data_IF_527572322116
#
_entry.id   IF_527572322116
#
_cell.length_a   1.000
_cell.length_b   1.000
_cell.length_c   1.000
_cell.angle_alpha   90.00
_cell.angle_beta   90.00
_cell.angle_gamma   90.00
#
_symmetry.space_group_name_H-M   'P 1'
#
loop_
_entity.id
_entity.type
_entity.pdbx_description
1 polymer ?
#
# COMPACT_ATOMS: atom_id res chain seq x y z
N UNK A 1 14.35 3.21 19.16
CA UNK A 1 15.01 3.05 17.96
C UNK A 1 14.49 2.09 17.12
N UNK A 2 13.63 1.87 16.28
CA UNK A 2 12.69 0.40 15.46
C UNK A 2 12.94 1.10 14.20
N UNK A 3 13.48 0.09 13.14
CA UNK A 3 13.81 0.65 11.54
C UNK A 3 13.22 -0.66 10.86
N UNK A 4 12.41 0.24 9.99
CA UNK A 4 11.38 -0.77 9.21
C UNK A 4 11.94 -1.02 7.44
N UNK A 5 12.29 -1.91 7.10
CA UNK A 5 12.25 -1.74 5.96
C UNK A 5 10.87 -1.94 4.85
N UNK A 6 10.51 -0.94 4.13
CA UNK A 6 9.15 -0.88 3.48
C UNK A 6 9.11 -1.76 2.10
N UNK A 7 9.28 -3.43 1.58
CA UNK A 7 9.12 -3.58 0.02
C UNK A 7 8.28 -3.32 -0.85
N UNK A 8 8.10 -2.28 -1.36
CA UNK A 8 7.02 -1.44 -2.28
C UNK A 8 7.35 -1.85 -3.97
N UNK A 9 6.15 -1.78 -4.46
CA UNK A 9 6.02 -2.08 -5.91
C UNK A 9 7.15 -1.33 -6.98
N UNK A 10 6.44 0.22 -6.62
CA UNK A 10 7.44 1.02 -8.19
C UNK A 10 7.10 2.51 -7.21
N UNK A 11 7.83 3.34 -7.79
CA UNK A 11 7.70 4.68 -7.46
C UNK A 11 6.84 5.63 -6.65
N UNK A 12 5.58 5.42 -7.14
CA UNK A 12 4.45 5.73 -6.27
C UNK A 12 4.33 5.35 -4.92
N UNK A 13 4.40 4.24 -4.90
CA UNK A 13 4.34 3.84 -3.52
C UNK A 13 5.68 4.15 -2.67
N UNK A 14 6.88 4.31 -2.88
CA UNK A 14 8.27 4.72 -2.57
C UNK A 14 7.99 6.34 -2.04
N UNK A 15 7.67 7.00 -3.23
CA UNK A 15 7.58 8.35 -2.95
C UNK A 15 6.22 8.74 -1.64
N UNK A 16 5.15 7.85 -1.76
CA UNK A 16 3.91 8.13 -0.48
C UNK A 16 4.89 7.53 0.38
N UNK A 17 5.70 6.59 0.86
CA UNK A 17 5.90 6.13 1.93
C UNK A 17 7.13 7.37 2.23
N UNK A 18 8.28 8.08 1.80
CA UNK A 18 8.88 8.40 2.30
C UNK A 18 8.23 10.17 2.38
N UNK A 19 6.92 10.99 1.78
CA UNK A 19 7.10 11.86 1.86
C UNK A 19 5.61 11.85 2.90
N UNK A 20 4.86 10.60 3.11
CA UNK A 20 3.99 11.19 4.34
C UNK A 20 4.63 9.94 5.36
N UNK A 21 4.40 8.64 5.26
CA UNK A 21 4.61 8.17 6.20
C UNK A 21 5.98 8.50 7.30
N UNK A 22 7.34 8.49 6.59
CA UNK A 22 8.75 8.37 6.93
C UNK A 22 8.43 10.25 7.99
N UNK A 23 8.06 11.10 7.76
CA UNK A 23 8.30 12.09 8.75
C UNK A 23 6.63 12.47 9.58
N UNK A 24 6.01 11.30 9.56
CA UNK A 24 5.06 10.96 10.43
C UNK A 24 5.70 10.09 11.24
N UNK A 25 6.47 8.88 11.21
CA UNK A 25 7.12 8.26 11.93
C UNK A 25 8.16 8.60 13.07
N UNK A 26 9.62 9.03 12.06
CA UNK A 26 10.32 9.49 12.69
C UNK A 26 9.80 10.52 14.07
N UNK A 27 8.93 10.73 14.20
CA UNK A 27 8.79 11.72 15.40
C UNK A 27 8.61 10.58 16.50
N UNK A 28 7.73 9.54 16.48
CA UNK A 28 7.54 8.23 16.91
C UNK A 28 9.23 6.80 17.30
N UNK A 29 10.21 7.49 16.80
CA UNK A 29 11.50 7.28 16.75
C UNK A 29 10.97 5.54 16.06
N UNK A 30 10.21 5.69 15.28
CA UNK A 30 10.06 4.70 13.89
C UNK A 30 10.94 5.07 12.59
N UNK A 31 11.56 4.15 12.20
CA UNK A 31 12.32 4.78 10.47
C UNK A 31 12.16 4.14 9.83
N UNK A 32 11.42 4.54 9.07
CA UNK A 32 10.48 3.98 7.80
C UNK A 32 11.97 3.34 6.68
N UNK A 33 12.28 2.95 5.77
CA UNK A 33 13.24 3.18 4.74
C UNK A 33 12.34 2.67 3.66
N UNK A 34 11.63 2.96 2.04
CA UNK A 34 11.40 2.54 1.11
C UNK A 34 12.81 1.84 0.41
N UNK A 35 11.66 0.59 -0.38
CA UNK A 35 12.80 -0.29 -1.01
C UNK A 35 12.13 -0.77 -2.30
N UNK A 36 12.63 0.05 -3.65
CA UNK A 36 11.70 -1.15 -4.67
C UNK A 36 12.07 -1.93 -5.03
N UNK A 37 11.16 -2.94 -5.05
CA UNK A 37 11.55 -4.68 -5.83
C UNK A 37 12.12 -4.30 -7.10
N UNK A 38 13.59 -5.44 -7.09
CA UNK A 38 13.98 -5.42 -8.00
C UNK A 38 13.80 -7.06 -8.95
N UNK A 39 13.19 -6.34 -10.28
CA UNK A 39 12.13 -7.94 -11.26
C UNK A 39 13.59 -8.42 -11.75
N UNK A 40 14.50 -7.42 -11.92
CA UNK A 40 15.69 -7.81 -13.19
C UNK A 40 17.05 -7.15 -13.08
N UNK A 41 18.07 -7.48 -13.50
CA UNK A 41 19.05 -6.69 -13.54
C UNK A 41 19.02 -5.46 -14.03
N UNK A 42 18.57 -3.90 -13.42
CA UNK A 42 18.74 -2.73 -13.95
C UNK A 42 17.43 -2.26 -14.13
N UNK A 43 16.25 -2.95 -13.90
CA UNK A 43 14.62 -2.86 -14.10
C UNK A 43 14.26 -3.05 -12.32
N UNK A 44 13.66 -1.53 -11.85
CA UNK A 44 12.74 -1.31 -10.90
C UNK A 44 11.66 -1.35 -10.76
N UNK A 45 10.74 -1.84 -10.61
CA UNK A 45 9.45 -1.98 -10.39
C UNK A 45 8.58 -3.52 -10.24
N UNK A 46 7.39 -3.07 -10.00
CA UNK A 46 6.41 -4.19 -9.81
C UNK A 46 6.28 -5.94 -9.63
N UNK A 47 5.66 -6.66 -9.09
CA UNK A 47 5.45 -7.90 -8.53
C UNK A 47 5.24 -8.74 -9.90
N UNK A 48 6.02 -9.37 -10.14
CA UNK A 48 5.95 -10.25 -11.76
C UNK A 48 6.21 -11.69 -11.05
N UNK A 49 6.68 -12.02 -10.20
CA UNK A 49 6.89 -13.34 -9.61
C UNK A 49 7.08 -13.32 -8.17
N UNK A 50 6.32 -14.38 -7.63
CA UNK A 50 6.85 -14.65 -6.16
C UNK A 50 8.44 -15.03 -6.09
N UNK A 51 8.75 -16.12 -6.76
CA UNK A 51 9.90 -16.60 -6.60
C UNK A 51 11.40 -15.30 -6.95
N UNK A 52 11.26 -14.38 -7.54
CA UNK A 52 12.23 -13.34 -6.66
C UNK A 52 11.74 -12.18 -6.24
N UNK A 53 10.53 -12.06 -5.13
CA UNK A 53 10.04 -11.17 -4.30
C UNK A 53 10.57 -12.03 -2.89
N UNK A 54 10.83 -13.02 -2.59
CA UNK A 54 10.82 -13.89 -1.19
C UNK A 54 12.59 -14.03 -1.21
N UNK A 55 13.34 -13.99 -1.42
CA UNK A 55 14.52 -13.94 -1.66
C UNK A 55 15.77 -12.57 -1.19
N UNK A 56 14.56 -11.68 -1.60
CA UNK A 56 14.83 -10.06 -1.30
C UNK A 56 13.91 -9.34 0.14
N UNK A 57 12.67 -10.06 0.37
CA UNK A 57 12.24 -9.85 1.63
C UNK A 57 13.17 -11.02 2.69
N UNK A 58 13.39 -12.27 2.33
CA UNK A 58 14.47 -12.88 3.26
C UNK A 58 16.03 -11.99 3.83
N UNK A 59 16.50 -11.68 2.64
CA UNK A 59 17.64 -10.84 2.65
C UNK A 59 17.69 -10.21 4.07
N UNK A 60 16.65 -9.06 3.28
CA UNK A 60 16.54 -7.85 4.09
C UNK A 60 15.97 -8.68 5.60
N UNK A 61 15.36 -9.16 5.98
CA UNK A 61 14.87 -9.93 7.01
C UNK A 61 16.06 -10.51 8.26
N UNK A 62 17.40 -11.19 6.93
CA UNK A 62 18.97 -11.27 7.76
C UNK A 62 19.39 -10.64 7.52
N UNK A 63 19.94 -9.60 6.86
CA UNK A 63 21.04 -8.41 6.84
C UNK A 63 21.04 -7.39 7.96
N UNK A 64 19.81 -7.51 8.21
CA UNK A 64 19.71 -6.57 9.87
C UNK A 64 18.74 -6.97 10.78
N UNK A 65 18.60 -8.08 11.36
CA UNK A 65 18.10 -8.77 12.44
C UNK A 65 17.62 -7.66 13.15
N UNK A 66 17.80 -6.98 13.55
CA UNK A 66 17.47 -5.49 14.72
C UNK A 66 16.38 -4.74 13.91
N UNK A 67 16.02 -4.77 12.22
CA UNK A 67 15.19 -4.05 11.72
C UNK A 67 13.82 -4.85 11.30
N UNK A 68 13.05 -4.65 11.63
CA UNK A 68 11.60 -5.50 11.14
C UNK A 68 11.31 -5.03 9.19
N UNK A 69 10.68 -5.91 8.59
CA UNK A 69 10.49 -5.87 7.12
C UNK A 69 9.13 -6.10 6.82
N UNK A 70 8.37 -5.15 6.12
CA UNK A 70 6.94 -5.19 5.67
C UNK A 70 6.72 -4.94 4.05
N UNK A 71 5.51 -5.04 3.68
CA UNK A 71 5.24 -4.80 2.06
C UNK A 71 4.00 -3.77 1.83
N UNK A 72 4.28 -3.38 0.78
CA UNK A 72 3.47 -2.60 0.19
C UNK A 72 3.06 -2.95 -1.11
N UNK A 73 1.93 -3.90 -1.68
CA UNK A 73 1.64 -4.28 -2.92
C UNK A 73 0.79 -4.30 -3.10
N UNK A 74 0.06 -4.48 -4.01
CA UNK A 74 -1.33 -4.73 -4.72
C UNK A 74 -1.72 -5.82 -5.15
N UNK A 75 -2.70 -6.21 -4.00
CA UNK A 75 -3.20 -7.78 -3.74
C UNK A 75 -3.82 -8.58 -5.25
N UNK A 76 -4.73 -7.37 -6.30
CA UNK A 76 -4.45 -7.84 -7.16
C UNK A 76 -3.49 -7.92 -8.18
N UNK A 77 -2.70 -7.15 -8.25
CA UNK A 77 -1.48 -7.34 -9.51
C UNK A 77 -0.35 -8.52 -9.05
N UNK A 78 -0.79 -9.02 -7.58
CA UNK A 78 -0.37 -10.29 -7.06
C UNK A 78 0.19 -11.68 -8.22
N UNK A 79 1.38 -12.07 -8.13
CA UNK A 79 1.45 -13.32 -9.65
C UNK A 79 0.54 -14.50 -8.88
N UNK A 80 0.63 -15.39 -9.74
CA UNK A 80 0.20 -16.47 -9.66
C UNK A 80 0.51 -17.50 -8.62
N UNK A 81 2.13 -17.84 -8.47
CA UNK A 81 2.76 -18.22 -7.54
C UNK A 81 3.18 -17.55 -6.53
N UNK A 82 2.27 -16.24 -6.16
CA UNK A 82 2.37 -16.45 -4.79
C UNK A 82 1.14 -17.02 -3.46
N UNK A 83 1.87 -17.15 -2.74
CA UNK A 83 1.59 -18.51 -1.14
C UNK A 83 0.28 -17.56 -1.08
N UNK A 84 -0.67 -18.77 -0.46
CA UNK A 84 -1.95 -18.93 -1.07
C UNK A 84 -3.40 -18.43 -1.85
N UNK A 85 -2.66 -18.24 -3.52
CA UNK A 85 -3.80 -17.12 -4.25
C UNK A 85 -4.12 -18.30 -4.64
N UNK A 86 -3.64 -19.81 -4.95
CA UNK A 86 -4.18 -20.97 -5.82
C UNK A 86 -4.71 -21.70 -4.68
N UNK A 87 -4.74 -21.37 -3.52
CA UNK A 87 -5.04 -22.66 -2.29
C UNK A 87 -7.02 -22.56 -2.31
N UNK A 88 -7.36 -23.65 -2.19
CA UNK A 88 -8.52 -24.10 -2.40
C UNK A 88 -9.13 -23.28 -0.96
N UNK A 89 -8.81 -22.88 0.14
CA UNK A 89 -8.78 -21.94 1.56
C UNK A 89 -9.34 -20.91 0.75
N UNK A 90 -8.69 -20.16 0.12
CA UNK A 90 -8.69 -18.76 -0.42
C UNK A 90 -10.16 -18.08 -0.86
N UNK A 91 -10.30 -17.07 0.08
CA UNK A 91 -11.88 -16.55 0.32
C UNK A 91 -11.77 -15.56 -1.01
N UNK A 92 -12.29 -16.47 -2.41
CA UNK A 92 -12.87 -15.54 -3.64
C UNK A 92 -13.74 -14.76 -3.38
N UNK A 93 -14.70 -15.86 -2.40
CA UNK A 93 -16.01 -14.48 -2.65
C UNK A 93 -16.27 -13.55 -0.94
N UNK A 94 -15.05 -13.28 -0.82
CA UNK A 94 -15.03 -12.01 0.54
C UNK A 94 -14.67 -11.21 0.22
N UNK A 95 -14.53 -10.07 0.82
CA UNK A 95 -14.10 -8.60 1.29
C UNK A 95 -12.77 -8.54 0.63
N UNK A 96 -12.34 -7.45 -0.03
CA UNK A 96 -11.11 -7.32 -0.31
C UNK A 96 -9.90 -7.42 1.27
N UNK A 97 -10.60 -6.63 1.89
CA UNK A 97 -9.61 -7.05 3.16
C UNK A 97 -9.64 -8.48 3.78
N UNK A 98 -10.32 -9.11 3.85
CA UNK A 98 -10.45 -11.05 4.71
C UNK A 98 -9.40 -11.27 3.00
N UNK A 99 -8.99 -11.18 2.01
CA UNK A 99 -8.56 -11.74 1.46
C UNK A 99 -7.21 -11.35 1.35
N UNK A 100 -6.98 -10.22 1.79
CA UNK A 100 -5.37 -9.68 2.02
C UNK A 100 -5.16 -9.89 3.33
N UNK A 101 -5.65 -10.29 4.46
CA UNK A 101 -5.28 -10.77 5.80
C UNK A 101 -4.81 -12.67 5.41
N UNK A 102 -5.81 -13.22 4.70
CA UNK A 102 -5.46 -14.41 4.23
C UNK A 102 -4.10 -14.25 3.51
N UNK A 103 -4.12 -13.45 2.54
CA UNK A 103 -2.83 -14.03 1.63
C UNK A 103 -1.65 -13.57 2.46
N UNK A 104 -1.70 -12.42 3.61
CA UNK A 104 -0.56 -11.99 4.58
C UNK A 104 -0.19 -12.92 5.07
N UNK A 105 -1.49 -14.06 5.77
CA UNK A 105 -0.83 -14.86 6.77
C UNK A 105 -0.53 -16.09 5.96
N UNK A 106 -0.59 -16.55 4.59
CA UNK A 106 0.11 -17.46 3.53
C UNK A 106 1.69 -16.73 3.60
N UNK A 107 1.66 -15.77 3.39
CA UNK A 107 2.97 -14.72 3.11
C UNK A 107 4.30 -14.97 4.43
N UNK A 108 3.44 -14.60 5.76
CA UNK A 108 3.82 -14.72 6.75
C UNK A 108 4.88 -16.53 7.22
N UNK A 109 4.06 -16.86 6.99
CA UNK A 109 4.14 -18.64 7.37
C UNK A 109 5.50 -18.88 5.97
N UNK A 110 5.49 -19.04 4.62
CA UNK A 110 5.81 -18.95 3.56
C UNK A 110 7.27 -18.18 3.63
N UNK A 111 7.33 -17.04 4.92
CA UNK A 111 8.89 -16.23 4.45
C UNK A 111 9.65 -16.55 6.05
N UNK A 112 8.51 -16.73 6.87
CA UNK A 112 9.15 -17.68 8.55
C UNK A 112 10.35 -16.97 8.63
N UNK A 113 9.86 -15.26 9.03
CA UNK A 113 10.80 -14.71 9.68
C UNK A 113 10.48 -13.92 10.60
N UNK A 114 11.01 -13.59 12.11
CA UNK A 114 10.33 -13.05 12.81
C UNK A 114 10.35 -11.73 12.92
N UNK A 115 11.20 -11.19 12.14
CA UNK A 115 10.81 -9.92 12.02
C UNK A 115 9.75 -9.14 10.92
N UNK A 116 9.35 -10.05 10.21
CA UNK A 116 8.73 -9.68 9.31
C UNK A 116 7.12 -9.63 9.49
N UNK A 117 5.97 -8.66 8.96
CA UNK A 117 5.17 -8.19 9.28
C UNK A 117 4.42 -8.17 7.64
N UNK A 118 3.65 -9.04 6.61
CA UNK A 118 3.32 -8.78 5.52
C UNK A 118 2.18 -7.55 5.70
N UNK A 119 2.19 -6.95 4.56
CA UNK A 119 0.89 -6.07 3.99
C UNK A 119 0.77 -5.91 2.84
N UNK A 120 -0.59 -6.01 2.28
CA UNK A 120 -1.04 -5.71 1.16
C UNK A 120 -2.17 -4.58 0.81
N UNK A 121 -2.08 -4.11 -0.05
CA UNK A 121 -2.54 -2.81 -0.48
C UNK A 121 -4.01 -3.38 -0.97
N UNK A 122 -5.33 -3.10 -0.40
CA UNK A 122 -6.12 -3.97 -1.01
C UNK A 122 -6.42 -3.74 -2.18
N UNK A 123 -6.20 -3.00 -3.29
CA UNK A 123 -6.43 -2.50 -4.33
C UNK A 123 -5.14 -1.55 -4.36
N UNK A 124 -4.98 -0.79 -5.55
CA UNK A 124 -4.11 -0.14 -6.22
C UNK A 124 -3.87 1.07 -4.73
N UNK A 125 -2.82 2.00 -4.99
CA UNK A 125 -2.56 2.51 -3.69
C UNK A 125 -3.37 4.06 -3.98
N UNK A 126 -3.69 3.81 -5.49
CA UNK A 126 -4.98 5.69 -5.74
C UNK A 126 -6.12 5.29 -5.43
N UNK A 127 -6.47 4.04 -4.75
CA UNK A 127 -7.52 4.08 -3.77
C UNK A 127 -7.75 4.96 -2.44
N UNK A 128 -6.28 5.10 -1.95
CA UNK A 128 -6.37 6.00 -0.77
C UNK A 128 -6.82 7.83 -1.25
N UNK A 129 -6.44 7.85 -2.37
CA UNK A 129 -6.88 9.12 -2.86
C UNK A 129 -8.43 9.15 -2.78
N UNK A 130 -8.99 8.62 -3.05
CA UNK A 130 -11.07 8.66 -2.26
C UNK A 130 -11.21 8.72 -1.29
N UNK A 131 -10.27 8.77 -0.41
CA UNK A 131 -10.83 9.37 1.17
C UNK A 131 -11.26 10.80 1.21
N UNK A 132 -10.73 11.90 0.47
CA UNK A 132 -11.20 13.47 0.09
C UNK A 132 -11.13 13.65 -1.24
N UNK A 133 -11.75 13.04 -2.44
CA UNK A 133 -11.33 13.61 -3.54
C UNK A 133 -11.45 15.28 -3.78
N UNK A 134 -12.32 15.90 -2.62
CA UNK A 134 -12.10 17.48 -2.83
C UNK A 134 -10.59 17.89 -2.85
N UNK A 135 -9.45 17.34 -2.75
CA UNK A 135 -7.85 17.60 -2.63
C UNK A 135 -7.60 16.88 -3.98
N UNK A 136 -8.28 16.67 -4.84
CA UNK A 136 -8.06 17.38 -6.44
C UNK A 136 -8.36 18.06 -7.03
N UNK A 137 -8.95 18.89 -6.25
CA UNK A 137 -9.38 20.47 -7.02
C UNK A 137 -8.29 21.55 -7.10
N UNK A 138 -7.07 20.94 -5.92
CA UNK A 138 -5.94 21.78 -6.12
C UNK A 138 -5.09 21.77 -7.63
N UNK A 139 -5.33 20.68 -8.34
CA UNK A 139 -4.74 19.79 -9.80
C UNK A 139 -5.87 20.28 -10.47
N UNK A 140 -6.88 20.77 -10.43
CA UNK A 140 -7.35 20.78 -12.18
C UNK A 140 -8.33 22.26 -11.88
N UNK A 141 -8.47 22.63 -13.23
CA UNK A 141 -9.39 24.09 -13.41
C UNK A 141 -10.97 23.96 -13.14
N UNK A 142 -11.39 22.56 -13.29
CA UNK A 142 -12.65 21.94 -13.41
C UNK A 142 -13.10 21.05 -12.28
N UNK A 143 -14.63 22.04 -11.66
CA UNK A 143 -15.20 21.44 -10.98
C UNK A 143 -16.00 19.94 -11.30
N UNK A 144 -16.22 19.62 -12.57
CA UNK A 144 -16.49 18.32 -12.96
C UNK A 144 -15.81 17.06 -12.34
N UNK A 145 -14.46 17.53 -12.36
CA UNK A 145 -13.25 16.15 -12.28
C UNK A 145 -13.44 16.04 -10.68
N UNK A 146 -13.53 16.85 -9.73
CA UNK A 146 -13.66 16.46 -8.17
C UNK A 146 -14.88 15.83 -8.13
N UNK A 147 -16.27 16.42 -9.03
CA UNK A 147 -17.47 15.68 -8.59
C UNK A 147 -17.40 14.12 -9.23
N UNK A 148 -17.10 13.83 -10.20
CA UNK A 148 -17.27 12.80 -10.81
C UNK A 148 -15.93 11.91 -9.83
N UNK A 149 -15.14 11.92 -9.14
CA UNK A 149 -14.37 11.35 -8.30
C UNK A 149 -15.00 10.99 -6.81
N UNK A 150 -15.71 12.10 -6.40
CA UNK A 150 -16.68 12.41 -5.39
C UNK A 150 -17.58 11.09 -5.57
N UNK A 151 -18.92 11.17 -6.93
CA UNK A 151 -19.66 10.53 -7.06
C UNK A 151 -18.69 8.92 -7.20
N UNK A 152 -17.56 8.26 -7.00
CA UNK A 152 -17.19 7.29 -7.40
C UNK A 152 -16.66 6.51 -6.00
N UNK A 153 -15.97 7.78 -5.13
CA UNK A 153 -16.21 7.46 -3.74
C UNK A 153 -17.34 7.14 -3.07
N UNK A 154 -18.75 7.84 -3.18
CA UNK A 154 -19.76 7.87 -2.50
C UNK A 154 -20.63 6.72 -3.00
N UNK A 155 -19.89 5.79 -4.26
CA UNK A 155 -20.67 4.29 -4.33
C UNK A 155 -19.78 3.53 -3.66
N UNK A 156 -19.29 3.73 -2.72
CA UNK A 156 -18.27 2.58 -1.89
C UNK A 156 -18.25 2.87 -0.58
N UNK A 157 -18.80 1.78 0.73
CA UNK A 157 -18.32 2.34 1.75
C UNK A 157 -17.24 2.45 2.38
N UNK A 158 -15.95 2.33 1.56
CA UNK A 158 -14.67 2.59 2.22
C UNK A 158 -13.88 2.87 0.39
N UNK A 159 -12.89 3.56 0.64
CA UNK A 159 -12.00 3.71 -0.55
C UNK A 159 -11.41 2.56 -0.14
N UNK A 160 -10.86 1.71 0.43
CA UNK A 160 -10.55 -0.09 -0.07
C UNK A 160 -11.17 -1.00 -0.76
N UNK A 161 -12.84 -0.31 -1.14
CA UNK A 161 -13.59 -1.19 -1.79
C UNK A 161 -13.92 -0.88 -2.74
N UNK A 162 -12.85 -0.07 -3.42
CA UNK A 162 -12.93 0.95 -4.79
C UNK A 162 -12.49 0.03 -6.12
N UNK A 163 -12.80 -1.05 -6.34
CA UNK A 163 -12.42 -2.21 -7.37
C UNK A 163 -13.40 -3.00 -7.85
N UNK A 164 -13.73 -3.22 -9.01
CA UNK A 164 -14.84 -3.45 -9.61
C UNK A 164 -14.08 -4.56 -10.96
N UNK A 165 -13.17 -3.75 -11.19
CA UNK A 165 -12.38 -4.61 -12.52
C UNK A 165 -11.18 -4.28 -12.76
N UNK A 166 -10.33 -5.10 -13.60
CA UNK A 166 -8.97 -4.21 -14.21
C UNK A 166 -9.34 -2.89 -14.84
N UNK A 167 -10.37 -2.29 -15.53
CA UNK A 167 -11.00 -1.62 -16.42
C UNK A 167 -11.53 -0.01 -15.72
N UNK A 168 -12.17 -0.47 -14.32
CA UNK A 168 -12.56 0.26 -13.04
C UNK A 168 -11.65 0.35 -12.35
N UNK A 169 -10.71 0.45 -12.29
CA UNK A 169 -9.42 0.19 -10.66
C UNK A 169 -9.47 2.00 -10.88
N UNK A 170 -9.25 1.97 -9.12
CA UNK A 170 -8.57 3.24 -8.65
C UNK A 170 -8.17 4.22 -10.14
N UNK A 171 -6.89 3.91 -10.21
CA UNK A 171 -6.05 5.02 -11.09
C UNK A 171 -6.90 4.93 -12.81
N UNK A 172 -7.56 3.57 -12.86
CA UNK A 172 -8.13 4.14 -13.91
C UNK A 172 -9.18 5.30 -14.18
N UNK A 173 -10.01 5.11 -12.67
CA UNK A 173 -11.19 6.04 -12.58
C UNK A 173 -10.38 7.42 -12.43
N UNK A 174 -9.40 7.52 -11.75
CA UNK A 174 -8.77 8.98 -12.06
C UNK A 174 -8.41 9.51 -13.32
N UNK A 175 -7.92 8.64 -13.78
CA UNK A 175 -7.40 8.87 -15.21
C UNK A 175 -8.69 9.48 -16.42
N UNK A 176 -9.43 8.42 -15.94
CA UNK A 176 -10.92 9.33 -16.69
C UNK A 176 -11.54 10.57 -16.57
N UNK A 177 -11.65 10.78 -14.66
CA UNK A 177 -11.72 12.02 -14.36
C UNK A 177 -10.46 13.01 -14.62
N UNK A 178 -9.78 13.00 -14.49
CA UNK A 178 -8.57 13.74 -15.11
C UNK A 178 -7.17 12.77 -16.03
N UNK A 179 -7.46 13.54 -17.17
CA UNK A 179 -6.90 12.51 -17.72
C UNK A 179 -4.77 13.39 -18.08
N UNK A 180 -4.53 14.38 -17.04
CA UNK A 180 -3.56 14.79 -16.83
C UNK A 180 -2.98 13.86 -15.70
N UNK A 181 -3.22 13.19 -15.12
CA UNK A 181 -2.81 12.44 -13.53
C UNK A 181 -1.81 11.41 -14.07
N UNK A 182 -0.83 12.24 -13.49
CA UNK A 182 0.45 11.02 -13.34
C UNK A 182 0.85 10.90 -12.15
N UNK A 183 0.82 9.31 -11.94
CA UNK A 183 0.46 8.61 -10.54
C UNK A 183 1.87 9.47 -9.83
N UNK A 184 2.84 8.79 -10.26
CA UNK A 184 4.13 9.10 -9.29
C UNK A 184 4.63 10.41 -8.86
N UNK A 185 3.63 11.51 -9.66
CA UNK A 185 3.90 13.13 -8.99
C UNK A 185 2.85 13.27 -8.40
N UNK A 186 1.37 13.54 -8.97
CA UNK A 186 0.34 13.66 -8.26
C UNK A 186 -0.08 13.08 -6.99
N UNK A 187 0.19 11.50 -7.23
CA UNK A 187 -0.30 10.41 -6.32
C UNK A 187 0.27 10.71 -4.45
N UNK A 188 1.14 10.92 -4.41
CA UNK A 188 2.72 11.19 -3.17
C UNK A 188 1.76 12.50 -2.34
N UNK A 189 1.49 13.42 -3.69
CA UNK A 189 1.37 14.93 -3.40
C UNK A 189 0.02 15.08 -2.48
N UNK A 190 -1.00 14.85 -3.46
CA UNK A 190 -2.65 14.31 -2.96
C UNK A 190 -2.71 13.70 -2.00
N UNK A 191 -1.92 12.81 -1.32
CA UNK A 191 -1.96 12.33 -0.24
C UNK A 191 -1.35 12.45 0.80
N UNK A 192 -0.62 13.73 0.36
CA UNK A 192 -0.26 14.34 1.64
C UNK A 192 -1.04 15.27 1.85
N UNK A 193 -2.05 15.85 1.12
CA UNK A 193 -2.81 16.87 1.35
C UNK A 193 -4.19 16.00 1.88
N UNK A 194 -4.28 14.82 1.51
CA UNK A 194 -5.39 14.11 2.32
C UNK A 194 -4.65 14.05 4.11
N UNK A 195 -3.60 13.77 3.96
CA UNK A 195 -3.10 13.33 5.50
C UNK A 195 -3.47 11.85 5.68
N UNK A 196 -2.62 11.52 7.16
CA UNK A 196 -2.39 10.15 7.66
C UNK A 196 -3.63 9.65 7.91
N UNK A 197 -4.12 10.70 8.77
CA UNK A 197 -5.27 10.87 10.26
C UNK A 197 -6.92 10.51 9.45
N UNK A 198 -6.85 10.96 8.01
CA UNK A 198 -8.03 10.48 7.05
C UNK A 198 -8.00 9.19 6.55
N UNK A 199 -6.79 8.95 5.88
CA UNK A 199 -6.51 7.70 5.32
C UNK A 199 -6.70 6.38 6.85
N UNK A 200 -6.32 6.78 7.51
CA UNK A 200 -6.59 5.49 8.83
C UNK A 200 -7.79 5.82 9.11
N UNK A 201 -8.66 7.12 9.44
CA UNK A 201 -9.94 6.47 9.54
C UNK A 201 -11.02 5.92 8.70
N UNK A 202 -10.51 6.08 7.30
CA UNK A 202 -11.68 5.52 5.87
C UNK A 202 -11.14 4.47 5.37
N UNK A 203 -10.03 3.78 6.09
CA UNK A 203 -9.43 2.84 5.27
C UNK A 203 -9.08 1.63 5.98
N UNK A 204 -9.60 0.48 7.32
CA UNK A 204 -9.66 -0.32 8.41
C UNK A 204 -8.43 -1.13 7.40
N UNK A 205 -8.20 -1.70 6.58
CA UNK A 205 -6.95 -2.57 6.64
C UNK A 205 -5.70 -1.95 7.26
N UNK A 206 -5.51 -0.73 5.87
CA UNK A 206 -4.44 0.41 5.61
C UNK A 206 -4.03 1.03 7.60
N UNK A 207 -5.47 0.99 8.36
CA UNK A 207 -5.11 1.39 9.35
C UNK A 207 -4.47 0.20 10.70
N UNK A 208 -5.03 -1.26 10.29
CA UNK A 208 -4.95 -2.25 11.11
C UNK A 208 -2.77 -2.22 10.58
N UNK A 209 -2.91 -2.27 9.16
CA UNK A 209 -1.27 -2.59 9.38
C UNK A 209 -0.47 -1.31 10.03
N UNK A 210 -0.78 -0.39 9.94
CA UNK A 210 -0.28 0.85 10.72
C UNK A 210 0.23 0.68 11.86
N UNK A 211 -1.15 0.34 12.76
CA UNK A 211 -1.62 -0.04 14.12
C UNK A 211 0.12 -1.35 14.60
N UNK A 212 0.45 -2.34 13.66
CA UNK A 212 1.03 -3.41 13.79
C UNK A 212 2.41 -2.70 13.59
N UNK A 213 2.45 -1.88 13.03
CA UNK A 213 3.95 -0.96 12.75
C UNK A 213 4.38 -0.45 14.09
N UNK A 214 3.61 0.83 14.25
CA UNK A 214 3.29 1.66 15.36
C UNK A 214 3.50 0.72 17.12
N UNK A 215 3.01 -0.56 17.28
CA UNK A 215 3.39 -1.25 18.31
C UNK A 215 4.63 -2.33 18.34
N UNK A 216 5.76 -1.65 17.50
CA UNK A 216 7.11 -2.08 17.20
C UNK A 216 7.82 -0.69 18.02
N UNK A 217 7.16 0.06 18.18
CA UNK A 217 8.11 1.70 19.02
C UNK A 217 8.10 1.41 20.48
N UNK A 218 9.16 1.58 20.51
CA UNK A 218 9.15 1.66 21.83
C UNK A 218 8.39 2.58 22.93
N UNK A 219 8.05 1.69 24.10
CA UNK A 219 7.30 2.59 24.83
C UNK A 219 8.05 4.18 25.21
N UNK A 220 6.74 4.97 25.12
CA UNK A 220 7.17 6.42 25.96
C UNK A 220 7.96 6.13 26.94
N UNK A 221 8.89 6.82 26.43
CA UNK A 221 9.90 7.11 27.79
C UNK A 221 9.25 8.48 28.47
N UNK A 222 7.86 7.93 29.76
CA UNK A 222 7.59 8.92 30.75
C UNK A 222 8.46 9.68 31.64
#
# INVERSE_FOLDING_TARGET
>A
MTRVYLLVEGQTEEAFVRELLVPHYARFGLYLTPIIVSTSPGYKGGVVSYAKIKPQIQRLCRQDAGAHVSTLFDLYALPQDFPGKTDVAYPANSTGQQKAVFLESQLAQDICQPNFIPNLMVHEFEALLFVLPDKFAEWVNSPAVVNRLRAHAQAHTTPEDINESPQTAPSKRILSAMPGYQKTFHGPLIACEIGLDAMRAACPHFQGWLQQLEALSPPAVV
#
